data_IF_333563611204
#
_entry.id   IF_333563611204
#
_cell.length_a   1.000
_cell.length_b   1.000
_cell.length_c   1.000
_cell.angle_alpha   90.00
_cell.angle_beta   90.00
_cell.angle_gamma   90.00
#
_symmetry.space_group_name_H-M   'P 1'
#
loop_
_entity.id
_entity.type
_entity.pdbx_description
1 polymer ?
#
# COMPACT_ATOMS: atom_id res chain seq x y z
N UNK A 1 -1.03 -36.57 6.75
CA UNK A 1 -0.57 -36.13 8.15
C UNK A 1 0.08 -37.08 8.64
N UNK A 2 1.05 -36.81 9.26
CA UNK A 2 1.88 -38.04 9.72
C UNK A 2 1.48 -38.42 10.90
N UNK A 3 1.22 -39.49 11.77
CA UNK A 3 1.12 -40.15 12.71
C UNK A 3 1.25 -39.28 14.09
N UNK A 4 2.10 -38.30 13.95
CA UNK A 4 1.97 -37.13 15.17
C UNK A 4 1.16 -36.05 15.22
N UNK A 5 0.19 -35.87 14.14
CA UNK A 5 -0.26 -34.52 13.99
C UNK A 5 0.26 -33.41 13.62
N UNK A 6 1.45 -33.17 13.05
CA UNK A 6 1.97 -32.48 12.92
C UNK A 6 2.11 -32.12 11.11
N UNK A 7 1.89 -30.94 10.88
CA UNK A 7 1.64 -29.99 9.58
C UNK A 7 3.62 -29.82 9.30
N UNK A 8 3.70 -30.31 9.08
CA UNK A 8 5.21 -29.39 7.97
C UNK A 8 4.90 -28.49 6.93
N UNK A 9 4.95 -27.89 6.25
CA UNK A 9 5.35 -27.20 5.02
C UNK A 9 6.56 -27.71 4.02
N UNK A 10 6.23 -28.48 3.28
CA UNK A 10 7.05 -29.54 2.17
C UNK A 10 7.45 -28.33 1.05
N UNK A 11 6.52 -27.30 0.40
CA UNK A 11 6.99 -26.43 -0.65
C UNK A 11 5.92 -25.43 -0.76
N UNK A 12 6.55 -23.86 -1.01
CA UNK A 12 5.84 -22.79 -1.31
C UNK A 12 5.81 -22.67 -3.26
N UNK A 13 5.05 -21.95 -2.91
CA UNK A 13 4.90 -21.88 -5.01
C UNK A 13 4.10 -20.29 -4.99
N UNK A 14 4.82 -19.46 -6.03
CA UNK A 14 4.09 -18.15 -6.34
C UNK A 14 3.24 -18.65 -7.83
N UNK A 15 2.40 -18.54 -7.94
CA UNK A 15 1.72 -19.10 -9.36
C UNK A 15 0.41 -17.90 -9.59
N UNK A 16 0.28 -17.76 -11.01
CA UNK A 16 -0.55 -17.07 -11.39
C UNK A 16 -2.51 -17.14 -10.84
N UNK A 17 -2.58 -18.51 -10.37
CA UNK A 17 -3.92 -17.97 -9.95
C UNK A 17 -3.55 -20.48 -9.78
N UNK A 18 -4.84 -20.70 -9.08
CA UNK A 18 -4.99 -21.95 -7.98
C UNK A 18 -5.56 -22.66 -9.34
N UNK A 19 -4.88 -22.72 -10.70
CA UNK A 19 -5.79 -23.61 -11.82
C UNK A 19 -5.23 -25.13 -11.61
N UNK A 20 -5.85 -25.94 -12.47
CA UNK A 20 -5.10 -27.48 -12.38
C UNK A 20 -3.93 -27.54 -12.96
N UNK A 21 -3.43 -26.82 -13.99
CA UNK A 21 -2.32 -26.89 -14.75
C UNK A 21 -0.95 -26.31 -13.76
N UNK A 22 -1.04 -24.66 -13.07
CA UNK A 22 -0.33 -24.55 -12.22
C UNK A 22 -0.20 -25.53 -11.07
N UNK A 23 -1.29 -26.24 -10.51
CA UNK A 23 -0.93 -27.66 -9.66
C UNK A 23 -0.01 -28.58 -10.12
N UNK A 24 -0.54 -28.92 -11.18
CA UNK A 24 0.23 -30.18 -12.24
C UNK A 24 2.05 -29.71 -11.68
N UNK A 25 2.28 -28.43 -12.35
CA UNK A 25 3.74 -27.89 -12.46
C UNK A 25 3.97 -27.64 -11.11
N UNK A 26 3.32 -27.24 -9.98
CA UNK A 26 3.97 -27.33 -8.84
C UNK A 26 4.40 -28.72 -8.47
N UNK A 27 3.76 -29.92 -8.89
CA UNK A 27 4.16 -31.64 -8.66
C UNK A 27 4.97 -31.98 -8.94
N UNK A 28 5.41 -31.35 -9.89
CA UNK A 28 6.07 -31.70 -10.99
C UNK A 28 7.51 -31.17 -11.25
N UNK A 29 7.57 -29.73 -10.48
CA UNK A 29 8.98 -29.16 -9.70
C UNK A 29 9.08 -29.93 -8.50
N UNK A 30 8.17 -30.50 -8.19
CA UNK A 30 8.25 -31.13 -6.38
C UNK A 30 9.02 -32.26 -6.87
N UNK A 31 8.39 -33.10 -7.85
CA UNK A 31 8.64 -34.59 -8.15
C UNK A 31 9.83 -34.39 -8.59
N UNK A 32 10.27 -33.55 -9.14
CA UNK A 32 11.86 -33.29 -9.89
C UNK A 32 12.94 -32.98 -8.91
N UNK A 33 12.71 -32.15 -7.61
CA UNK A 33 13.68 -31.70 -6.91
C UNK A 33 13.56 -32.75 -5.90
N UNK A 34 12.84 -33.49 -4.92
CA UNK A 34 12.36 -34.59 -4.62
C UNK A 34 12.53 -36.01 -4.99
N UNK A 35 12.49 -36.23 -6.38
CA UNK A 35 13.00 -37.52 -6.30
C UNK A 35 14.31 -38.06 -6.56
N UNK A 36 15.21 -37.17 -6.59
CA UNK A 36 16.63 -37.61 -6.66
C UNK A 36 16.97 -37.02 -5.10
N UNK A 37 17.32 -38.66 -4.68
CA UNK A 37 17.55 -39.58 -3.35
C UNK A 37 19.24 -38.84 -3.42
N UNK A 38 20.03 -39.45 -4.67
CA UNK A 38 21.34 -38.66 -4.51
C UNK A 38 21.73 -37.16 -3.82
N UNK A 39 20.80 -36.54 -4.21
CA UNK A 39 21.00 -34.67 -4.16
C UNK A 39 20.32 -34.55 -2.53
N UNK A 40 19.22 -35.66 -1.68
CA UNK A 40 18.98 -35.52 -0.25
C UNK A 40 20.45 -36.50 0.21
N UNK A 41 20.86 -37.48 -0.06
CA UNK A 41 22.25 -38.33 0.06
C UNK A 41 23.38 -37.67 0.67
N UNK A 42 23.04 -36.28 -1.02
CA UNK A 42 24.50 -35.25 -0.53
C UNK A 42 24.50 -34.44 0.51
N UNK A 43 23.08 -33.56 0.56
CA UNK A 43 23.03 -32.23 1.87
C UNK A 43 23.09 -33.25 2.97
N UNK A 44 22.81 -34.21 3.42
CA UNK A 44 22.78 -35.32 4.63
C UNK A 44 24.08 -36.10 4.86
N UNK A 45 25.22 -36.00 3.82
CA UNK A 45 26.40 -36.86 3.45
C UNK A 45 27.17 -35.88 5.10
N UNK A 46 27.07 -34.60 5.22
CA UNK A 46 27.98 -34.05 6.32
C UNK A 46 27.59 -34.53 7.81
N UNK A 47 28.41 -35.09 8.31
CA UNK A 47 28.31 -34.94 9.91
C UNK A 47 28.54 -34.04 10.08
N UNK A 48 27.94 -33.83 11.32
CA UNK A 48 26.81 -32.94 12.65
C UNK A 48 27.81 -34.15 13.27
N UNK A 49 29.09 -33.37 14.20
CA UNK A 49 29.53 -33.36 14.95
C UNK A 49 28.74 -32.82 15.80
N UNK A 50 28.69 -33.35 17.12
CA UNK A 50 28.24 -32.92 18.35
C UNK A 50 29.03 -31.76 18.86
N UNK A 51 27.97 -30.64 19.32
CA UNK A 51 28.43 -29.43 19.89
C UNK A 51 29.35 -30.12 21.52
N UNK A 52 30.74 -29.44 21.49
CA UNK A 52 31.11 -30.07 21.98
C UNK A 52 30.90 -28.97 23.39
N UNK A 53 30.88 -29.31 24.61
CA UNK A 53 30.40 -28.80 25.75
C UNK A 53 31.04 -27.55 26.19
N UNK A 54 30.09 -26.31 26.43
CA UNK A 54 30.42 -25.38 26.62
C UNK A 54 31.51 -24.96 26.96
N UNK A 55 32.16 -25.42 28.17
CA UNK A 55 33.83 -25.26 28.70
C UNK A 55 34.51 -25.14 27.55
N UNK A 56 34.48 -25.95 26.56
CA UNK A 56 35.41 -25.92 25.24
C UNK A 56 35.05 -24.97 23.97
N UNK A 57 34.14 -23.83 24.19
CA UNK A 57 34.22 -23.15 23.21
C UNK A 57 35.06 -21.96 23.34
N UNK A 58 35.92 -21.96 22.71
CA UNK A 58 37.18 -20.79 22.34
C UNK A 58 36.35 -19.64 22.15
N UNK A 59 35.41 -19.11 22.98
CA UNK A 59 34.92 -17.56 22.81
C UNK A 59 35.48 -16.45 23.21
N UNK A 60 36.33 -16.29 21.73
CA UNK A 60 37.07 -15.07 21.58
C UNK A 60 36.17 -13.68 21.94
N UNK A 61 36.13 -12.36 23.10
CA UNK A 61 35.72 -11.29 22.92
C UNK A 61 35.44 -10.94 21.44
N UNK A 62 34.72 -11.18 21.31
CA UNK A 62 34.17 -10.19 19.72
C UNK A 62 33.65 -9.10 20.44
N UNK A 63 33.75 -8.02 20.24
CA UNK A 63 33.48 -6.79 21.02
C UNK A 63 32.56 -6.47 20.09
N UNK A 64 31.79 -7.16 19.01
CA UNK A 64 30.43 -7.03 18.02
C UNK A 64 29.53 -7.00 19.01
N UNK A 65 28.95 -6.52 19.39
CA UNK A 65 27.20 -6.50 19.98
C UNK A 65 26.55 -6.31 18.86
N UNK A 66 26.32 -7.35 18.37
CA UNK A 66 24.67 -7.61 17.15
C UNK A 66 23.53 -6.75 18.52
N UNK A 67 23.22 -5.89 17.49
CA UNK A 67 22.12 -5.10 18.01
C UNK A 67 20.75 -6.04 17.69
N UNK A 68 19.47 -5.97 18.80
CA UNK A 68 18.38 -6.50 18.53
C UNK A 68 17.89 -5.80 17.30
N UNK A 69 17.27 -6.12 16.31
CA UNK A 69 16.51 -5.55 14.99
C UNK A 69 15.24 -4.75 15.95
N UNK A 70 15.43 -3.26 15.37
CA UNK A 70 14.36 -2.63 15.87
C UNK A 70 13.05 -2.54 15.46
N UNK A 71 12.32 -3.41 16.67
CA UNK A 71 11.00 -4.09 16.36
C UNK A 71 10.48 -2.94 16.54
N UNK A 72 10.18 -1.90 15.76
CA UNK A 72 8.89 -0.91 15.93
C UNK A 72 7.71 -1.55 14.99
N UNK A 73 6.64 -1.28 16.18
CA UNK A 73 5.37 -1.47 15.73
C UNK A 73 4.68 -0.54 14.76
N UNK A 74 4.37 -1.57 13.63
CA UNK A 74 3.50 -0.72 12.30
C UNK A 74 2.39 0.32 13.25
N UNK A 75 2.36 1.47 13.07
CA UNK A 75 1.42 2.42 13.43
C UNK A 75 -0.29 1.22 13.51
N UNK A 76 -0.83 1.50 14.55
CA UNK A 76 -2.13 1.11 14.98
C UNK A 76 -2.60 0.90 13.93
N UNK A 77 -3.07 -0.25 12.43
CA UNK A 77 -4.07 -0.32 11.45
C UNK A 77 -3.23 -1.19 10.15
N UNK A 78 -4.28 -1.25 9.38
CA UNK A 78 -3.67 -1.75 7.86
C UNK A 78 -2.54 -0.51 7.64
N UNK A 79 -1.78 -1.20 6.73
CA UNK A 79 -0.49 0.14 6.28
C UNK A 79 -1.47 0.26 5.06
N UNK A 80 -1.53 1.66 4.81
CA UNK A 80 -2.36 2.50 3.59
C UNK A 80 -1.89 2.15 2.25
N UNK A 81 -2.47 1.30 1.58
CA UNK A 81 -1.84 0.89 0.07
C UNK A 81 -1.98 2.12 -0.42
N UNK A 82 -0.49 2.56 -0.47
CA UNK A 82 -0.73 3.64 -1.61
C UNK A 82 -0.55 3.27 -3.13
N UNK A 83 -1.64 3.41 -3.52
CA UNK A 83 -1.51 3.34 -5.29
C UNK A 83 -0.60 3.97 -6.00
N UNK A 84 0.44 2.87 -6.60
CA UNK A 84 1.19 3.84 -7.51
C UNK A 84 -0.03 4.31 -8.79
N UNK A 85 -0.29 5.52 -8.85
CA UNK A 85 -0.87 5.53 -10.15
C UNK A 85 0.10 5.48 -11.48
N UNK A 86 -0.52 4.79 -13.32
CA UNK A 86 0.56 4.79 -13.52
C UNK A 86 0.32 6.48 -14.97
N UNK A 87 1.14 6.74 -15.90
CA UNK A 87 1.52 7.80 -16.11
C UNK A 87 -0.17 8.36 -17.33
N UNK A 88 -0.92 7.37 -17.32
CA UNK A 88 -1.98 7.95 -18.16
C UNK A 88 -2.99 8.12 -17.18
N UNK A 89 -3.33 7.89 -16.02
CA UNK A 89 -4.82 7.92 -15.42
C UNK A 89 -4.53 10.04 -15.28
N UNK A 90 -4.97 10.60 -15.86
CA UNK A 90 -5.69 12.09 -16.15
C UNK A 90 -6.25 12.05 -14.61
N UNK A 91 -5.30 13.27 -13.73
CA UNK A 91 -5.65 13.42 -12.63
C UNK A 91 -6.60 14.67 -13.00
N UNK A 92 -7.40 14.29 -12.27
CA UNK A 92 -8.67 15.49 -12.50
C UNK A 92 -8.05 16.32 -11.79
N UNK A 93 -8.48 17.70 -12.48
CA UNK A 93 -7.83 19.28 -11.98
C UNK A 93 -7.54 19.49 -10.31
N UNK A 94 -8.69 19.08 -9.77
CA UNK A 94 -8.92 18.69 -8.14
C UNK A 94 -7.43 18.36 -7.71
N UNK A 95 -6.94 17.39 -7.92
CA UNK A 95 -5.71 17.43 -7.35
C UNK A 95 -4.57 17.76 -7.28
N UNK A 96 -4.05 18.87 -8.20
CA UNK A 96 -3.30 19.87 -8.38
C UNK A 96 -3.63 20.89 -7.35
N UNK A 97 -2.76 20.99 -6.38
CA UNK A 97 -3.00 21.98 -4.84
C UNK A 97 -3.36 23.20 -5.30
N UNK A 98 -4.37 23.19 -4.70
CA UNK A 98 -4.88 24.62 -4.74
C UNK A 98 -3.95 25.66 -4.04
N UNK A 99 -3.66 26.71 -5.09
CA UNK A 99 -2.66 27.81 -4.40
C UNK A 99 -3.19 28.45 -3.55
N UNK A 100 -3.32 28.80 -2.56
CA UNK A 100 -3.44 29.89 -1.61
C UNK A 100 -4.02 31.19 -2.30
N UNK A 101 -4.90 31.82 -2.62
CA UNK A 101 -4.81 33.30 -2.13
C UNK A 101 -5.74 33.81 -1.43
N UNK A 102 -5.31 35.02 -0.90
CA UNK A 102 -5.52 36.01 -0.07
C UNK A 102 -6.83 36.52 -0.23
N UNK A 103 -8.04 36.42 0.32
CA UNK A 103 -9.33 37.07 0.51
C UNK A 103 -9.41 38.95 -0.21
N UNK A 104 -8.94 39.30 0.69
CA UNK A 104 -8.53 40.85 0.86
C UNK A 104 -8.16 41.81 -0.40
N UNK A 105 -7.12 41.23 -0.74
CA UNK A 105 -5.81 41.65 -1.55
C UNK A 105 -6.27 40.73 -3.25
N UNK A 106 -6.14 39.51 -3.22
CA UNK A 106 -6.01 38.74 -3.93
C UNK A 106 -4.83 37.82 -4.68
N UNK A 107 -3.77 38.83 -3.68
CA UNK A 107 -2.45 37.84 -3.66
C UNK A 107 -2.02 36.94 -3.10
N UNK A 108 -0.67 36.27 -3.35
CA UNK A 108 -0.43 35.00 -2.98
C UNK A 108 0.51 35.20 -2.04
N UNK A 109 1.36 34.54 -1.11
CA UNK A 109 2.69 34.71 0.00
C UNK A 109 2.03 35.01 1.61
N UNK A 110 0.42 35.43 1.33
CA UNK A 110 0.53 35.78 2.78
C UNK A 110 -0.91 35.49 3.18
N UNK A 111 -1.17 35.23 4.36
CA UNK A 111 -3.00 35.03 4.87
C UNK A 111 -4.27 36.14 5.15
N UNK A 112 -5.04 35.56 4.53
CA UNK A 112 -5.94 37.17 5.38
C UNK A 112 -5.76 37.91 6.46
N UNK A 113 -5.50 37.31 7.55
CA UNK A 113 -5.05 37.62 8.68
C UNK A 113 -4.04 38.92 8.93
N UNK A 114 -3.10 38.28 8.23
CA UNK A 114 -1.89 39.24 8.32
C UNK A 114 -1.37 40.00 6.71
N UNK A 115 -2.92 40.14 5.66
CA UNK A 115 -2.83 40.64 5.13
C UNK A 115 -2.20 42.72 4.75
N UNK A 116 -1.80 43.01 4.53
CA UNK A 116 -1.32 44.19 5.02
C UNK A 116 -1.64 45.59 3.94
N UNK A 117 -1.94 44.40 2.51
CA UNK A 117 -2.81 45.08 1.31
C UNK A 117 -4.55 46.30 1.50
N UNK A 118 -4.17 46.92 0.98
CA UNK A 118 -5.67 47.27 1.23
C UNK A 118 -6.99 46.35 0.66
N UNK A 119 -8.10 46.36 1.02
CA UNK A 119 -9.28 45.49 0.25
C UNK A 119 -9.08 45.95 -1.03
N UNK A 120 -9.46 45.34 -2.30
CA UNK A 120 -9.71 45.11 -3.46
C UNK A 120 -10.95 45.98 -3.34
N UNK A 121 -11.03 47.68 -3.73
CA UNK A 121 -12.25 48.36 -4.31
C UNK A 121 -13.01 47.88 -5.21
N UNK A 122 -14.33 47.81 -5.02
CA UNK A 122 -15.03 47.44 -5.88
C UNK A 122 -15.57 48.33 -6.86
N UNK A 123 -14.41 48.54 -7.89
CA UNK A 123 -14.71 49.32 -9.02
C UNK A 123 -15.80 49.20 -9.48
N UNK A 124 -17.13 49.82 -9.38
CA UNK A 124 -18.40 49.66 -10.02
C UNK A 124 -17.64 50.44 -11.83
N UNK A 125 -17.77 49.84 -12.66
CA UNK A 125 -17.70 50.05 -13.91
C UNK A 125 -18.08 48.54 -14.19
N UNK A 126 -19.64 48.31 -14.43
CA UNK A 126 -20.20 46.93 -15.22
C UNK A 126 -20.03 46.89 -16.32
N UNK A 127 -20.31 45.46 -16.71
CA UNK A 127 -20.41 45.58 -18.09
C UNK A 127 -21.67 44.86 -18.24
N UNK A 128 -22.62 45.79 -19.01
CA UNK A 128 -24.05 45.00 -19.58
C UNK A 128 -24.36 43.52 -19.62
N UNK A 129 -24.76 43.10 -18.23
CA UNK A 129 -25.80 41.64 -18.04
C UNK A 129 -26.78 41.62 -18.80
N UNK A 130 -26.99 41.65 -20.32
CA UNK A 130 -27.40 41.15 -20.68
C UNK A 130 -27.12 39.46 -21.21
N UNK A 131 -28.04 38.73 -21.13
CA UNK A 131 -27.83 37.06 -21.34
C UNK A 131 -26.87 35.97 -20.04
N UNK A 132 -27.44 36.04 -19.29
CA UNK A 132 -27.60 34.43 -18.81
C UNK A 132 -28.60 34.53 -17.36
N UNK A 133 -29.65 34.29 -17.72
CA UNK A 133 -30.76 33.73 -16.47
C UNK A 133 -30.73 32.08 -16.98
N UNK A 134 -30.39 31.58 -16.04
CA UNK A 134 -30.61 30.22 -15.76
C UNK A 134 -31.78 29.84 -15.87
N UNK A 135 -32.02 28.78 -16.82
CA UNK A 135 -33.02 27.93 -17.04
C UNK A 135 -33.85 27.35 -15.54
N UNK A 136 -34.88 27.37 -15.37
CA UNK A 136 -35.64 26.80 -14.07
C UNK A 136 -35.95 25.24 -14.00
N UNK A 137 -35.12 24.85 -12.84
CA UNK A 137 -35.05 23.83 -12.55
C UNK A 137 -36.05 22.66 -12.54
N UNK A 138 -36.04 21.79 -13.08
CA UNK A 138 -37.11 20.79 -13.15
C UNK A 138 -38.33 20.65 -12.18
N UNK A 139 -39.44 20.05 -12.00
CA UNK A 139 -40.40 20.30 -11.21
C UNK A 139 -39.99 18.66 -10.35
N UNK A 140 -40.47 18.68 -8.92
CA UNK A 140 -40.16 17.66 -8.28
C UNK A 140 -41.64 17.00 -8.45
N UNK A 141 -41.18 15.18 -8.79
CA UNK A 141 -42.10 14.57 -8.70
C UNK A 141 -43.11 14.44 -7.83
N UNK A 142 -44.56 14.02 -8.03
CA UNK A 142 -45.31 13.71 -6.87
C UNK A 142 -45.12 12.61 -6.20
N UNK A 143 -44.93 12.92 -5.16
CA UNK A 143 -45.31 11.52 -3.98
C UNK A 143 -46.23 10.96 -3.78
N UNK A 144 -45.98 9.69 -4.78
CA UNK A 144 -47.27 8.74 -5.14
C UNK A 144 -47.63 7.88 -3.75
N UNK A 145 -48.07 8.23 -2.85
CA UNK A 145 -48.63 7.85 -1.56
C UNK A 145 -50.38 7.45 -2.32
N UNK A 146 -51.05 6.66 -2.99
CA UNK A 146 -52.14 6.15 -2.67
C UNK A 146 -51.62 4.29 -3.66
N UNK A 147 -52.08 3.58 -2.68
CA UNK A 147 -53.58 2.29 -3.24
C UNK A 147 -53.61 2.25 -1.54
N UNK A 148 -55.00 2.27 -1.82
CA UNK A 148 -55.99 0.81 -1.08
C UNK A 148 -55.77 -0.46 -1.60
#
# INVERSE_FOLDING_TARGET
MDDNNRLFTIVFAVIEGENDSSWHWVIDCLHEGIADVNKYLKAYALTITPLPDKILWDIEDLHYVIKSPKQTRPSLGRPRKKRFRPQDEVSSQSQVGRIHVCKRCGGYEHQHKTCKNPSKELSSEGPSTEAFRRPPGRPRRPDGRGRI
#
